data_IF_397624193413
#
_entry.id   IF_397624193413
#
_cell.length_a   1.000
_cell.length_b   1.000
_cell.length_c   1.000
_cell.angle_alpha   90.00
_cell.angle_beta   90.00
_cell.angle_gamma   90.00
#
_symmetry.space_group_name_H-M   'P 1'
#
loop_
_entity.id
_entity.type
_entity.pdbx_description
1 polymer ?
#
# COMPACT_ATOMS: atom_id res chain seq x y z
N UNK A 1 -22.08 -63.12 -18.39
CA UNK A 1 -21.72 -61.96 -18.69
C UNK A 1 -21.43 -60.80 -17.87
N UNK A 2 -20.45 -60.91 -16.94
CA UNK A 2 -20.25 -59.75 -16.01
C UNK A 2 -19.53 -58.65 -16.59
N UNK A 3 -20.32 -57.58 -16.29
CA UNK A 3 -19.69 -56.43 -16.36
C UNK A 3 -19.32 -55.73 -15.50
N UNK A 4 -17.90 -55.45 -15.08
CA UNK A 4 -17.14 -54.77 -14.47
C UNK A 4 -17.29 -53.08 -14.70
N UNK A 5 -18.07 -52.49 -14.47
CA UNK A 5 -17.75 -51.69 -14.05
C UNK A 5 -16.87 -50.62 -13.01
N UNK A 6 -15.61 -50.06 -14.00
CA UNK A 6 -14.22 -49.79 -13.27
C UNK A 6 -14.59 -48.13 -12.67
N UNK A 7 -14.79 -47.86 -11.47
CA UNK A 7 -15.05 -46.24 -11.46
C UNK A 7 -13.54 -45.56 -10.70
N UNK A 8 -13.79 -44.66 -12.28
CA UNK A 8 -12.26 -44.21 -11.80
C UNK A 8 -12.89 -43.41 -11.07
N UNK A 9 -12.02 -43.14 -9.50
CA UNK A 9 -12.36 -41.81 -8.49
C UNK A 9 -11.11 -40.76 -9.22
N UNK A 10 -11.47 -39.41 -9.66
CA UNK A 10 -10.49 -38.68 -10.05
C UNK A 10 -10.49 -38.41 -8.56
N UNK A 11 -9.08 -37.85 -8.08
CA UNK A 11 -8.71 -37.44 -6.78
C UNK A 11 -8.26 -36.20 -7.26
N UNK A 12 -8.93 -35.05 -7.09
CA UNK A 12 -8.78 -33.78 -7.76
C UNK A 12 -7.73 -33.46 -5.90
N UNK A 13 -6.24 -33.76 -6.20
CA UNK A 13 -5.20 -33.14 -5.15
C UNK A 13 -5.57 -31.02 -5.54
N UNK A 14 -6.43 -30.73 -4.74
CA UNK A 14 -5.92 -29.44 -4.35
C UNK A 14 -4.94 -28.93 -3.52
N UNK A 15 -4.14 -28.49 -4.13
CA UNK A 15 -2.85 -28.20 -4.00
C UNK A 15 -3.23 -26.64 -2.98
N UNK A 16 -3.27 -26.22 -1.69
CA UNK A 16 -3.48 -25.58 -0.80
C UNK A 16 -1.88 -24.91 -0.72
N UNK A 17 -1.89 -23.66 -1.57
CA UNK A 17 -1.07 -23.15 -1.51
C UNK A 17 -0.47 -22.31 -0.18
N UNK A 18 -0.13 -22.44 0.65
CA UNK A 18 0.25 -21.63 1.87
C UNK A 18 0.71 -20.25 1.68
N UNK A 19 0.13 -19.08 1.08
CA UNK A 19 0.26 -17.92 1.22
C UNK A 19 1.01 -17.80 2.60
N UNK A 20 2.48 -17.66 2.83
CA UNK A 20 3.32 -16.69 3.57
C UNK A 20 2.92 -15.44 3.99
N UNK A 21 3.08 -14.76 4.99
CA UNK A 21 2.81 -13.20 5.09
C UNK A 21 4.33 -13.14 5.90
N UNK A 22 5.06 -12.22 5.07
CA UNK A 22 6.58 -11.45 5.35
C UNK A 22 6.60 -10.48 6.10
N UNK A 23 8.01 -9.64 6.70
CA UNK A 23 7.86 -8.91 6.71
C UNK A 23 8.88 -7.58 5.87
N UNK A 24 7.81 -6.58 5.58
CA UNK A 24 8.30 -5.72 4.80
C UNK A 24 8.26 -3.94 5.99
N UNK A 25 9.37 -3.68 5.91
CA UNK A 25 9.94 -2.74 6.48
C UNK A 25 9.79 -0.77 5.77
N UNK A 26 8.79 -0.51 5.99
CA UNK A 26 8.74 0.90 5.17
C UNK A 26 8.76 2.46 6.28
N UNK A 27 10.69 2.47 5.88
CA UNK A 27 10.86 4.06 6.35
C UNK A 27 10.67 5.03 6.05
N UNK A 28 10.35 6.18 6.41
CA UNK A 28 9.29 7.33 6.40
C UNK A 28 9.77 8.37 6.75
N UNK A 29 10.07 9.67 5.82
CA UNK A 29 10.85 10.79 6.07
C UNK A 29 10.01 11.84 5.72
N UNK A 30 9.51 13.09 6.28
CA UNK A 30 9.44 13.66 6.73
C UNK A 30 10.08 15.56 6.11
N UNK A 31 9.58 16.44 5.83
CA UNK A 31 10.00 17.75 6.46
C UNK A 31 9.16 18.04 7.90
N UNK A 32 7.86 17.83 7.52
CA UNK A 32 7.07 18.23 9.19
C UNK A 32 7.26 17.35 10.57
N UNK A 33 7.65 17.81 10.94
CA UNK A 33 7.83 17.18 12.77
C UNK A 33 6.45 16.91 13.84
N UNK A 34 5.16 16.75 12.50
CA UNK A 34 4.08 16.07 13.65
C UNK A 34 3.20 15.21 12.77
N UNK A 35 1.90 14.49 13.57
CA UNK A 35 1.25 14.02 12.57
C UNK A 35 1.44 12.54 12.77
N UNK A 36 0.84 12.15 11.65
CA UNK A 36 0.27 10.51 11.71
C UNK A 36 0.62 10.50 10.20
N UNK A 37 2.07 9.64 9.55
CA UNK A 37 1.74 8.82 8.78
C UNK A 37 1.25 7.89 8.06
N UNK A 38 -0.54 8.14 7.40
CA UNK A 38 -0.83 7.41 6.87
C UNK A 38 -1.16 6.76 5.60
N UNK A 39 -0.92 5.31 5.48
CA UNK A 39 -0.14 4.72 4.28
C UNK A 39 -0.99 3.67 3.91
N UNK A 40 -1.28 3.43 2.50
CA UNK A 40 -2.05 2.04 1.65
C UNK A 40 -1.37 1.89 0.85
N UNK A 41 -1.36 0.54 1.31
CA UNK A 41 -0.82 -0.56 0.41
C UNK A 41 -1.55 -1.35 -0.57
N UNK A 42 -1.16 -1.27 -2.08
CA UNK A 42 -2.23 -1.32 -3.31
C UNK A 42 -1.08 -2.74 -3.91
N UNK A 43 -2.24 -3.62 -4.31
CA UNK A 43 -1.65 -5.15 -5.24
C UNK A 43 -1.92 -4.56 -6.20
N UNK A 44 -3.44 -3.48 -6.60
CA UNK A 44 -3.35 -3.79 -7.98
C UNK A 44 -3.60 -2.21 -8.40
N UNK A 45 -3.26 -2.16 -9.65
CA UNK A 45 -3.12 -1.47 -10.49
C UNK A 45 -4.41 -0.22 -10.49
N UNK A 46 -5.14 -1.27 -10.74
CA UNK A 46 -6.47 -0.64 -10.98
C UNK A 46 -6.98 0.66 -10.02
N UNK A 47 -6.63 0.11 -8.93
CA UNK A 47 -6.62 0.48 -7.37
C UNK A 47 -5.94 1.41 -7.26
N UNK A 48 -4.41 1.89 -7.25
CA UNK A 48 -3.88 2.69 -7.53
C UNK A 48 -3.99 4.23 -7.74
N UNK A 49 -4.23 5.03 -7.11
CA UNK A 49 -4.51 6.46 -7.42
C UNK A 49 -5.65 6.63 -7.54
N UNK A 50 -6.70 5.76 -7.06
CA UNK A 50 -8.19 6.05 -6.74
C UNK A 50 -8.62 6.97 -5.46
N UNK A 51 -7.38 7.09 -4.33
CA UNK A 51 -7.66 7.84 -3.06
C UNK A 51 -7.86 9.14 -3.66
N UNK A 52 -9.20 9.69 -2.46
CA UNK A 52 -9.26 11.40 -3.19
C UNK A 52 -8.96 12.55 -1.91
N UNK A 53 -8.63 14.14 -2.38
CA UNK A 53 -8.39 14.82 -1.18
C UNK A 53 -9.90 14.82 -0.38
N UNK A 54 -9.92 15.26 0.36
CA UNK A 54 -11.34 15.40 1.02
C UNK A 54 -12.36 14.81 1.21
N UNK A 55 -11.92 13.35 1.34
CA UNK A 55 -12.54 11.85 0.71
C UNK A 55 -12.21 11.26 2.17
N UNK A 56 -12.52 10.32 2.96
CA UNK A 56 -12.09 8.98 3.57
C UNK A 56 -11.33 8.49 3.14
N UNK A 57 -10.36 7.19 3.72
CA UNK A 57 -9.85 6.59 2.94
C UNK A 57 -11.12 5.13 2.72
N UNK A 58 -10.32 5.06 1.23
CA UNK A 58 -11.39 3.61 1.30
C UNK A 58 -10.83 2.33 1.44
N UNK A 59 -11.58 1.12 1.94
CA UNK A 59 -10.36 0.31 3.09
C UNK A 59 -10.65 -0.98 1.36
N UNK A 60 -12.16 -0.70 0.60
CA UNK A 60 -11.96 -1.45 -0.41
C UNK A 60 -10.80 -1.64 -1.63
N UNK A 61 -10.40 -0.22 -1.83
CA UNK A 61 -9.38 -0.38 -2.80
C UNK A 61 -7.88 -0.63 -2.38
N UNK A 62 -7.68 -0.50 -1.32
CA UNK A 62 -6.05 -1.06 -0.75
C UNK A 62 -6.32 -2.46 -0.08
N UNK A 63 -4.60 -3.21 -0.43
CA UNK A 63 -5.12 -4.29 0.55
C UNK A 63 -4.81 -4.58 2.03
N UNK A 64 -4.02 -3.00 2.46
CA UNK A 64 -4.24 -2.93 4.33
C UNK A 64 -4.08 -1.66 4.03
N UNK A 65 -3.90 -0.67 5.46
CA UNK A 65 -3.71 0.61 5.59
C UNK A 65 -2.91 0.16 6.43
N UNK A 66 -2.25 1.28 7.27
CA UNK A 66 -1.27 1.54 8.69
C UNK A 66 -1.21 2.93 8.90
N UNK A 67 -0.92 3.14 10.11
CA UNK A 67 -0.80 4.55 10.67
C UNK A 67 0.15 4.68 11.72
N UNK A 68 0.86 5.34 11.29
CA UNK A 68 2.44 5.37 12.75
C UNK A 68 2.52 7.28 12.59
N UNK A 69 2.93 7.35 13.83
CA UNK A 69 3.11 8.47 14.30
C UNK A 69 4.47 9.29 13.92
N UNK A 70 4.89 10.06 13.62
CA UNK A 70 5.66 11.07 12.82
C UNK A 70 6.67 11.58 14.27
N UNK A 71 8.02 11.36 14.47
CA UNK A 71 8.66 12.03 15.50
C UNK A 71 9.55 12.13 14.90
N UNK A 72 10.28 13.30 15.02
CA UNK A 72 11.86 13.97 14.51
C UNK A 72 11.91 13.84 12.42
N UNK A 73 11.38 13.78 12.42
CA UNK A 73 10.84 13.88 10.83
C UNK A 73 10.68 12.91 10.62
N UNK A 74 10.61 11.36 11.24
CA UNK A 74 10.62 10.01 10.70
C UNK A 74 9.46 9.32 11.73
N UNK A 75 9.22 8.14 10.61
CA UNK A 75 8.03 6.98 10.91
C UNK A 75 9.04 5.62 10.52
N UNK A 76 8.80 4.71 11.04
CA UNK A 76 8.74 3.52 10.84
C UNK A 76 7.67 2.53 10.78
N UNK A 77 6.99 2.20 9.59
CA UNK A 77 6.03 1.07 9.69
C UNK A 77 6.16 -0.41 9.05
N UNK A 78 6.06 -1.11 9.81
CA UNK A 78 6.24 -2.65 9.81
C UNK A 78 4.99 -3.28 9.36
N UNK A 79 5.34 -3.80 8.51
CA UNK A 79 3.92 -4.73 7.87
C UNK A 79 4.35 -6.15 7.31
N UNK A 80 2.54 -7.19 7.20
CA UNK A 80 3.24 -8.45 6.77
C UNK A 80 2.25 -8.56 5.89
N UNK A 81 3.01 -8.89 4.66
CA UNK A 81 2.36 -9.57 3.37
C UNK A 81 2.97 -10.59 2.73
N UNK A 82 2.60 -10.78 1.72
CA UNK A 82 3.12 -12.39 0.86
C UNK A 82 4.02 -11.66 0.31
N UNK A 83 5.12 -12.37 -0.32
CA UNK A 83 5.79 -11.67 -1.56
C UNK A 83 5.06 -11.71 -2.85
N UNK A 84 5.45 -10.40 -2.86
CA UNK A 84 4.54 -9.81 -4.43
C UNK A 84 5.06 -8.40 -5.07
N UNK A 85 4.41 -7.76 -5.83
CA UNK A 85 4.18 -6.58 -6.41
C UNK A 85 3.69 -6.16 -5.81
N UNK A 86 3.44 -4.75 -5.11
CA UNK A 86 3.25 -3.72 -4.24
C UNK A 86 3.56 -1.92 -4.82
N UNK A 87 2.37 -1.11 -4.22
CA UNK A 87 2.84 0.29 -4.77
C UNK A 87 2.26 0.34 -3.70
N UNK A 88 3.02 1.68 -2.56
CA UNK A 88 1.94 2.26 -1.03
C UNK A 88 1.97 3.65 -2.05
N UNK A 89 1.05 4.86 -1.34
CA UNK A 89 0.67 5.63 -1.02
C UNK A 89 0.79 6.00 0.19
N UNK A 90 0.63 7.59 0.45
CA UNK A 90 0.37 7.89 1.67
C UNK A 90 0.63 9.11 1.57
N UNK A 91 0.28 9.85 2.99
CA UNK A 91 -0.03 11.28 3.39
C UNK A 91 0.56 11.03 4.92
N UNK A 92 0.82 12.49 5.45
CA UNK A 92 1.32 13.00 6.80
C UNK A 92 -0.36 13.70 7.02
N UNK A 93 -0.89 12.84 7.83
CA UNK A 93 -2.45 13.52 8.60
C UNK A 93 -1.77 14.66 9.71
N UNK A 94 -1.95 15.51 9.30
CA UNK A 94 -1.25 17.23 10.26
C UNK A 94 -2.58 17.61 10.99
N UNK A 95 -3.25 17.78 10.64
CA UNK A 95 -4.82 18.29 11.83
C UNK A 95 -5.26 16.73 12.23
N UNK A 96 -5.14 16.09 12.58
CA UNK A 96 -5.67 14.87 12.84
C UNK A 96 -7.09 14.45 12.13
N UNK A 97 -7.98 14.39 11.10
CA UNK A 97 -8.75 14.16 10.80
C UNK A 97 -8.90 12.66 9.73
N UNK A 98 -7.51 12.28 9.99
CA UNK A 98 -7.72 11.09 9.44
C UNK A 98 -8.10 10.70 7.99
N UNK A 99 -8.18 11.82 7.28
CA UNK A 99 -8.29 11.74 5.44
C UNK A 99 -7.14 13.11 5.19
N UNK A 100 -6.65 12.57 3.54
CA UNK A 100 -5.91 13.89 3.03
C UNK A 100 -6.88 14.97 2.89
N UNK A 101 -6.74 16.15 2.97
CA UNK A 101 -7.01 17.39 3.39
C UNK A 101 -6.59 18.22 2.29
N UNK A 102 -6.97 18.87 1.12
CA UNK A 102 -7.08 19.71 0.58
C UNK A 102 -7.75 20.72 -0.08
N UNK A 103 -7.27 21.89 -1.36
CA UNK A 103 -8.24 22.63 -1.65
C UNK A 103 -9.26 22.40 -2.50
N UNK A 104 -9.81 23.28 -2.85
CA UNK A 104 -11.26 23.27 -3.15
C UNK A 104 -10.85 22.70 -4.92
N UNK A 105 -9.94 22.93 -5.50
CA UNK A 105 -9.33 22.31 -6.84
C UNK A 105 -8.88 20.46 -6.63
N UNK A 106 -8.91 20.29 -5.05
CA UNK A 106 -8.70 18.71 -5.02
C UNK A 106 -6.85 18.38 -5.32
N UNK A 107 -6.21 19.68 -4.92
CA UNK A 107 -5.05 19.61 -4.63
C UNK A 107 -4.23 19.95 -2.88
N UNK A 108 -3.76 18.37 -2.64
CA UNK A 108 -2.90 18.12 -1.52
C UNK A 108 -2.32 19.53 -0.85
N UNK A 109 -2.92 20.09 0.34
CA UNK A 109 -2.74 20.57 1.51
C UNK A 109 -1.73 20.04 2.52
N UNK A 110 -1.78 19.01 2.87
CA UNK A 110 -0.93 17.90 3.61
C UNK A 110 0.29 16.94 2.52
N UNK A 111 1.12 16.82 3.83
CA UNK A 111 2.57 16.20 2.81
C UNK A 111 1.90 15.04 2.38
N UNK A 112 2.50 14.09 1.03
CA UNK A 112 2.38 13.05 0.20
C UNK A 112 3.16 12.30 -0.25
N UNK A 113 3.36 10.73 -0.25
CA UNK A 113 4.31 10.38 -0.74
C UNK A 113 3.76 9.02 -1.09
N UNK A 114 4.83 8.36 -2.00
CA UNK A 114 4.99 7.33 -2.62
C UNK A 114 6.50 6.13 -2.77
N UNK A 115 5.98 5.15 -3.28
CA UNK A 115 7.05 4.46 -3.01
C UNK A 115 8.01 4.67 -4.39
N UNK A 116 8.49 3.93 -4.82
CA UNK A 116 9.56 3.86 -6.02
C UNK A 116 9.73 4.93 -6.46
N UNK A 117 9.76 6.47 -5.27
CA UNK A 117 9.90 7.64 -5.74
C UNK A 117 9.25 8.28 -6.60
N UNK A 118 8.07 7.89 -6.37
CA UNK A 118 7.29 8.39 -7.72
C UNK A 118 6.46 9.60 -7.43
N UNK A 119 6.14 10.83 -7.71
CA UNK A 119 6.26 12.50 -7.94
C UNK A 119 4.62 12.30 -8.78
N UNK A 120 4.14 12.93 -8.06
CA UNK A 120 2.74 14.63 -8.69
C UNK A 120 3.50 15.15 -9.27
N UNK A 121 2.58 14.95 -10.81
CA UNK A 121 2.52 15.87 -11.72
C UNK A 121 1.93 16.61 -12.17
N UNK A 122 0.72 16.04 -12.55
CA UNK A 122 -0.87 16.77 -13.00
C UNK A 122 -1.86 15.50 -12.64
N UNK A 123 -1.28 15.03 -11.47
CA UNK A 123 -2.17 14.03 -11.21
C UNK A 123 -1.41 12.96 -10.14
N UNK A 124 -1.94 11.81 -9.56
CA UNK A 124 -1.28 11.06 -9.10
C UNK A 124 -0.48 9.76 -9.78
N UNK A 125 0.43 9.42 -9.56
CA UNK A 125 1.30 8.69 -10.10
C UNK A 125 1.02 7.58 -10.43
N UNK A 126 1.37 7.53 -11.84
CA UNK A 126 1.24 6.21 -12.55
C UNK A 126 1.74 4.82 -11.49
N UNK A 127 1.08 3.75 -11.43
CA UNK A 127 1.18 2.24 -10.97
C UNK A 127 2.91 2.33 -11.12
N UNK A 128 3.38 1.91 -12.79
CA UNK A 128 5.11 1.72 -13.17
C UNK A 128 6.00 2.55 -12.15
N UNK A 129 5.44 3.97 -11.96
CA UNK A 129 6.21 4.34 -11.21
C UNK A 129 6.45 4.32 -9.92
N UNK A 130 5.59 3.68 -8.95
CA UNK A 130 5.32 3.44 -7.83
C UNK A 130 5.75 2.51 -7.48
N UNK A 131 5.54 1.05 -8.38
CA UNK A 131 5.03 -0.20 -8.07
C UNK A 131 7.06 -1.11 -7.58
N UNK A 132 6.94 -1.59 -6.73
CA UNK A 132 8.09 -2.45 -6.35
C UNK A 132 7.50 -3.82 -6.08
N UNK A 133 8.94 -5.14 -6.06
CA UNK A 133 8.95 -6.16 -5.69
C UNK A 133 9.05 -6.74 -4.29
N UNK A 134 8.03 -6.92 -3.37
CA UNK A 134 8.61 -7.38 -2.38
C UNK A 134 9.08 -9.08 -2.64
N UNK A 135 9.84 -9.65 -2.18
CA UNK A 135 10.84 -11.07 -2.50
C UNK A 135 11.94 -11.10 -1.15
N UNK A 136 12.23 -10.52 -0.66
CA UNK A 136 12.68 -10.70 0.66
C UNK A 136 12.33 -10.08 2.08
N UNK A 137 12.38 -11.31 2.97
CA UNK A 137 12.35 -11.05 4.39
C UNK A 137 13.19 -9.92 5.06
N UNK A 138 12.31 -8.82 5.63
CA UNK A 138 13.13 -8.00 5.84
C UNK A 138 13.33 -6.55 4.82
N UNK A 139 12.72 -7.10 3.69
CA UNK A 139 12.95 -5.31 3.33
C UNK A 139 12.80 -4.33 3.50
N UNK A 140 13.37 -3.27 2.78
CA UNK A 140 13.19 -2.26 3.43
C UNK A 140 13.03 -1.26 2.10
N UNK A 141 11.76 -0.63 2.50
CA UNK A 141 11.46 0.98 1.00
C UNK A 141 11.47 1.86 2.09
N UNK A 142 12.13 3.31 1.51
CA UNK A 142 11.99 4.30 1.62
C UNK A 142 10.82 5.37 0.78
N UNK A 143 9.59 6.29 2.03
CA UNK A 143 8.78 6.58 1.37
C UNK A 143 9.00 8.26 1.99
N UNK A 144 9.08 8.56 1.21
CA UNK A 144 9.40 10.77 1.51
C UNK A 144 8.18 11.59 1.40
N UNK A 145 7.81 11.52 2.43
CA UNK A 145 6.66 12.92 2.62
C UNK A 145 6.82 14.42 2.14
N UNK A 146 6.26 14.84 0.99
CA UNK A 146 6.00 16.69 0.73
C UNK A 146 4.98 16.94 0.45
N UNK A 147 4.97 18.22 0.50
CA UNK A 147 4.31 18.90 -0.05
C UNK A 147 4.51 19.13 -1.40
N UNK A 148 3.07 19.53 -2.27
CA UNK A 148 3.28 19.56 -3.76
C UNK A 148 3.69 21.52 -4.32
#
# INVERSE_FOLDING_TARGET
MCRSLLSFIIIILFSYENVYSETLIINIESKFDDGYAMLGVYDKENNFGKAKVNEKPNADIVLMGTVVKITNKKAIAIIDVPFGEYAIAGFQDLDGNGFLSGNFLGIPKEPIGFSGSAKVRFGPPKWNDAVFQFKKINQEIFIYLDKI
#
